data_IF_602494190454
#
_entry.id   IF_602494190454
#
_cell.length_a   1.000
_cell.length_b   1.000
_cell.length_c   1.000
_cell.angle_alpha   90.00
_cell.angle_beta   90.00
_cell.angle_gamma   90.00
#
_symmetry.space_group_name_H-M   'P 1'
#
loop_
_entity.id
_entity.type
_entity.pdbx_description
1 polymer ?
#
# COMPACT_ATOMS: atom_id res chain seq x y z
N UNK A 1 36.92 6.31 -1.90
CA UNK A 1 35.77 5.52 -2.38
C UNK A 1 34.55 6.60 -1.86
N UNK A 2 34.08 7.90 -2.22
CA UNK A 2 33.34 8.41 -2.15
C UNK A 2 32.49 8.30 -3.48
N UNK A 3 32.79 8.27 -4.53
CA UNK A 3 32.12 8.73 -5.55
C UNK A 3 30.57 7.62 -5.64
N UNK A 4 30.86 6.26 -5.07
CA UNK A 4 29.84 4.84 -5.37
C UNK A 4 28.78 5.47 -4.44
N UNK A 5 29.24 5.34 -3.06
CA UNK A 5 28.06 6.16 -2.28
C UNK A 5 27.13 7.19 -2.57
N UNK A 6 27.62 8.11 -3.63
CA UNK A 6 26.80 8.94 -3.74
C UNK A 6 25.91 8.90 -5.23
N UNK A 7 26.66 7.86 -6.07
CA UNK A 7 25.51 7.43 -7.34
C UNK A 7 24.54 6.45 -6.59
N UNK A 8 24.90 5.64 -5.65
CA UNK A 8 23.70 5.19 -5.22
C UNK A 8 22.62 5.85 -4.54
N UNK A 9 23.37 6.89 -3.81
CA UNK A 9 22.02 7.46 -3.25
C UNK A 9 21.66 8.39 -4.59
N UNK A 10 21.99 8.96 -5.17
CA UNK A 10 21.03 9.48 -6.68
C UNK A 10 20.34 8.46 -6.98
N UNK A 11 20.79 7.68 -7.30
CA UNK A 11 19.63 6.39 -8.54
C UNK A 11 18.77 6.49 -7.35
N UNK A 12 18.24 6.13 -6.35
CA UNK A 12 17.48 5.75 -5.23
C UNK A 12 16.12 7.15 -5.08
N UNK A 13 17.18 8.20 -5.20
CA UNK A 13 15.93 9.61 -5.70
C UNK A 13 15.86 9.55 -6.78
N UNK A 14 16.18 9.09 -7.90
CA UNK A 14 15.62 9.19 -9.10
C UNK A 14 14.68 7.99 -9.69
N UNK A 15 14.70 6.90 -8.49
CA UNK A 15 14.20 6.38 -8.55
C UNK A 15 12.76 6.60 -7.71
N UNK A 16 12.36 7.23 -6.78
CA UNK A 16 11.93 7.57 -5.96
C UNK A 16 10.87 8.75 -6.56
N UNK A 17 11.70 9.52 -7.38
CA UNK A 17 10.85 10.39 -8.63
C UNK A 17 9.86 10.17 -9.72
N UNK A 18 10.28 8.63 -10.49
CA UNK A 18 10.05 7.93 -10.75
C UNK A 18 8.83 7.04 -10.77
N UNK A 19 8.48 6.57 -9.50
CA UNK A 19 7.56 5.71 -8.63
C UNK A 19 6.57 7.08 -8.34
N UNK A 20 6.64 8.25 -8.05
CA UNK A 20 5.78 9.26 -7.99
C UNK A 20 5.21 9.80 -9.22
N UNK A 21 6.35 9.92 -10.24
CA UNK A 21 5.50 10.31 -11.11
C UNK A 21 4.46 9.23 -12.05
N UNK A 22 4.89 7.70 -12.03
CA UNK A 22 3.91 7.03 -12.55
C UNK A 22 2.87 6.81 -11.42
N UNK A 23 3.26 6.51 -10.04
CA UNK A 23 1.48 6.78 -8.86
C UNK A 23 0.79 8.07 -9.43
N UNK A 24 1.19 8.77 -9.46
CA UNK A 24 0.72 10.46 -9.34
C UNK A 24 0.24 10.87 -10.89
N UNK A 25 1.11 10.50 -11.75
CA UNK A 25 0.66 10.56 -13.32
C UNK A 25 -0.96 10.58 -13.96
N UNK A 26 -1.28 11.65 -14.37
CA UNK A 26 -3.11 12.27 -14.70
C UNK A 26 -3.29 10.93 -15.32
N UNK A 27 -4.34 10.50 -15.50
CA UNK A 27 -4.99 9.31 -15.97
C UNK A 27 -5.13 10.30 -17.20
N UNK A 28 -5.88 9.40 -18.59
CA UNK A 28 -6.27 9.64 -19.88
C UNK A 28 -7.50 11.34 -19.71
N UNK A 29 -6.92 11.42 -20.58
CA UNK A 29 -7.67 12.88 -21.19
C UNK A 29 -8.84 12.96 -20.66
N UNK A 30 -9.83 11.82 -20.91
CA UNK A 30 -11.07 11.80 -21.40
C UNK A 30 -12.22 12.48 -19.68
N UNK A 31 -11.25 12.18 -19.20
CA UNK A 31 -12.10 13.48 -18.08
C UNK A 31 -12.43 14.73 -18.32
N UNK A 32 -13.39 14.75 -18.11
CA UNK A 32 -14.13 16.57 -18.16
C UNK A 32 -13.04 17.43 -18.55
N UNK A 33 -12.71 18.25 -19.44
CA UNK A 33 -11.72 19.34 -19.32
C UNK A 33 -11.60 20.49 -17.88
N UNK A 34 -13.16 20.57 -17.89
CA UNK A 34 -13.35 21.25 -16.41
C UNK A 34 -12.75 20.49 -15.09
N UNK A 35 -12.39 19.24 -15.15
CA UNK A 35 -12.67 19.02 -13.60
C UNK A 35 -10.86 18.45 -13.84
N UNK A 36 -9.61 18.85 -13.26
CA UNK A 36 -8.25 19.03 -13.45
C UNK A 36 -7.88 18.25 -11.60
N UNK A 37 -8.81 17.08 -11.77
CA UNK A 37 -8.37 15.96 -10.57
C UNK A 37 -7.40 14.98 -10.85
N UNK A 38 -6.55 15.34 -9.72
CA UNK A 38 -5.38 14.45 -9.78
C UNK A 38 -5.93 13.19 -9.26
N UNK A 39 -6.47 12.06 -10.01
CA UNK A 39 -6.59 10.52 -9.78
C UNK A 39 -8.29 10.76 -9.71
N UNK A 40 -8.68 9.66 -9.12
CA UNK A 40 -9.79 9.30 -8.71
C UNK A 40 -10.45 9.57 -7.16
N UNK A 41 -11.48 9.60 -6.92
CA UNK A 41 -11.92 9.80 -5.62
C UNK A 41 -11.42 8.82 -5.07
N UNK A 42 -10.58 7.58 -4.98
CA UNK A 42 -10.59 6.56 -3.93
C UNK A 42 -8.94 6.73 -3.64
N UNK A 43 -8.52 7.19 -5.15
CA UNK A 43 -6.99 7.21 -4.77
C UNK A 43 -5.96 8.50 -4.60
N UNK A 44 -6.95 9.39 -4.34
CA UNK A 44 -6.82 10.83 -4.26
C UNK A 44 -6.01 11.39 -2.89
N UNK A 45 -6.54 10.60 -1.50
CA UNK A 45 -5.39 10.63 -0.28
C UNK A 45 -4.50 9.88 -0.06
N UNK A 46 -4.56 9.01 -1.02
CA UNK A 46 -3.02 7.65 -1.11
C UNK A 46 -2.04 8.80 -1.92
N UNK A 47 -2.62 9.59 -3.23
CA UNK A 47 -1.54 10.11 -4.30
C UNK A 47 -1.11 11.77 -3.22
N UNK A 48 -1.79 11.82 -2.62
CA UNK A 48 -1.91 13.67 -1.82
C UNK A 48 -0.45 12.89 -0.59
N UNK A 49 -0.21 12.07 0.12
CA UNK A 49 0.18 11.47 1.30
C UNK A 49 1.70 11.12 0.47
N UNK A 50 1.84 10.44 -0.80
CA UNK A 50 2.80 10.13 -1.53
C UNK A 50 3.46 11.44 -1.73
N UNK A 51 2.93 12.14 -2.25
CA UNK A 51 2.93 13.27 -2.92
C UNK A 51 4.21 14.40 -1.52
N UNK A 52 3.43 14.26 -0.31
CA UNK A 52 4.16 14.33 0.79
C UNK A 52 5.34 13.52 1.20
N UNK A 53 5.30 12.59 1.35
CA UNK A 53 6.50 11.74 1.35
C UNK A 53 7.34 12.38 0.54
N UNK A 54 7.25 12.07 -0.92
CA UNK A 54 8.24 12.80 -1.89
C UNK A 54 9.00 13.68 -1.86
N UNK A 55 8.22 14.86 -1.44
CA UNK A 55 8.53 16.16 -0.77
C UNK A 55 9.39 16.32 0.66
N UNK A 56 9.10 15.43 1.17
CA UNK A 56 9.50 15.03 2.82
C UNK A 56 11.16 14.16 2.95
N UNK A 57 11.17 13.45 1.32
CA UNK A 57 12.17 13.00 0.95
C UNK A 57 13.50 13.74 0.03
N UNK A 58 12.70 14.50 -0.74
CA UNK A 58 13.38 15.75 -1.25
C UNK A 58 14.16 16.83 -0.66
N UNK A 59 13.13 17.36 1.35
CA UNK A 59 14.20 18.18 2.04
C UNK A 59 14.59 17.18 2.81
N UNK A 60 14.95 16.16 3.21
CA UNK A 60 15.53 15.57 3.65
C UNK A 60 17.18 15.36 3.10
N UNK A 61 17.07 15.23 1.94
CA UNK A 61 18.01 15.19 1.05
C UNK A 61 18.39 16.40 0.99
N UNK A 62 17.71 17.51 0.85
CA UNK A 62 18.77 19.04 0.73
C UNK A 62 19.27 19.39 1.84
N UNK A 63 18.24 19.61 2.77
CA UNK A 63 18.71 19.59 3.80
C UNK A 63 20.00 18.93 4.87
N UNK A 64 19.77 17.55 4.97
CA UNK A 64 20.60 17.04 5.51
C UNK A 64 21.71 16.90 4.92
N UNK A 65 21.98 16.41 3.90
CA UNK A 65 23.10 15.72 2.81
C UNK A 65 23.59 17.12 1.92
N UNK A 66 22.49 18.02 1.50
CA UNK A 66 23.46 19.51 0.51
C UNK A 66 23.75 20.55 1.34
N UNK A 67 22.66 21.06 1.70
CA UNK A 67 22.86 22.55 2.90
C UNK A 67 23.50 22.03 3.81
N UNK A 68 23.66 21.02 5.03
CA UNK A 68 23.89 21.10 5.97
C UNK A 68 24.80 19.29 6.37
N UNK A 69 25.81 19.27 5.11
CA UNK A 69 26.85 17.85 4.94
C UNK A 69 27.04 17.38 6.97
N UNK A 70 27.35 18.54 7.98
CA UNK A 70 27.87 18.14 9.41
C UNK A 70 27.13 17.89 10.05
N UNK A 71 25.59 18.33 9.90
CA UNK A 71 24.47 17.79 10.34
C UNK A 71 23.83 16.50 9.98
N UNK A 72 24.21 15.86 8.41
CA UNK A 72 24.16 14.74 8.39
C UNK A 72 23.89 13.08 9.50
N UNK A 73 25.35 13.77 10.20
CA UNK A 73 25.03 13.34 11.87
C UNK A 73 23.65 13.42 13.14
N UNK A 74 22.90 14.15 12.06
CA UNK A 74 22.05 15.57 13.34
C UNK A 74 20.73 14.38 13.42
N UNK A 75 20.49 14.53 14.94
CA UNK A 75 19.00 14.02 15.63
C UNK A 75 17.96 14.58 14.18
N UNK A 76 17.94 15.24 13.51
CA UNK A 76 17.27 15.87 12.39
C UNK A 76 16.92 15.31 11.37
N UNK A 77 18.34 14.36 10.57
CA UNK A 77 18.15 13.27 9.71
C UNK A 77 17.36 11.97 10.29
N UNK A 78 17.64 11.91 11.24
CA UNK A 78 16.87 10.53 11.97
C UNK A 78 15.38 10.84 12.36
N UNK A 79 15.35 11.93 12.55
CA UNK A 79 13.81 12.22 12.84
C UNK A 79 12.70 12.45 11.64
N UNK A 80 13.46 13.27 9.86
CA UNK A 80 13.43 13.10 8.85
C UNK A 80 12.71 11.05 8.50
N UNK A 81 14.25 10.77 8.60
CA UNK A 81 13.59 8.87 8.46
C UNK A 81 12.48 8.31 8.97
N UNK A 82 12.59 8.94 10.50
CA UNK A 82 11.61 8.26 11.37
C UNK A 82 10.46 8.23 10.69
N UNK A 83 9.46 9.60 10.14
CA UNK A 83 8.39 10.11 9.63
C UNK A 83 8.20 9.80 8.42
N UNK A 84 9.48 9.53 7.44
CA UNK A 84 9.61 9.08 6.35
C UNK A 84 9.23 7.19 6.23
N UNK A 85 9.61 6.53 6.88
CA UNK A 85 9.17 5.21 7.47
C UNK A 85 7.62 5.13 8.03
N UNK A 86 7.56 5.63 8.89
CA UNK A 86 6.17 5.88 9.41
C UNK A 86 4.87 6.30 8.30
N UNK A 87 5.39 7.58 7.70
CA UNK A 87 4.80 7.76 6.77
C UNK A 87 4.44 6.82 5.29
N UNK A 88 5.43 5.75 4.83
CA UNK A 88 5.43 5.11 3.87
C UNK A 88 4.54 3.47 4.73
N UNK A 89 4.80 3.37 5.84
CA UNK A 89 3.80 2.25 6.36
C UNK A 89 2.49 2.84 6.49
N UNK A 90 1.80 3.93 6.74
CA UNK A 90 0.70 4.32 6.72
C UNK A 90 0.17 4.48 5.60
N UNK A 91 0.92 4.73 4.52
CA UNK A 91 0.27 4.41 2.65
C UNK A 91 0.33 3.59 2.39
N UNK A 92 0.80 2.56 2.63
CA UNK A 92 0.63 0.95 2.71
C UNK A 92 -1.24 0.11 3.39
N UNK A 93 -1.15 1.01 4.69
CA UNK A 93 -2.35 0.58 5.42
C UNK A 93 -3.55 1.46 5.23
N UNK A 94 -3.31 3.00 3.96
CA UNK A 94 -4.41 3.34 3.61
C UNK A 94 -4.97 2.26 2.71
N UNK A 95 -4.28 1.75 2.36
CA UNK A 95 -4.82 0.84 1.09
C UNK A 95 -5.56 0.08 1.83
N UNK A 96 -5.48 -0.60 2.82
CA UNK A 96 -6.29 -1.62 3.56
C UNK A 96 -7.24 -0.91 3.94
N UNK A 97 -7.27 0.27 4.80
CA UNK A 97 -8.56 1.32 5.06
C UNK A 97 -9.65 1.40 3.70
N UNK A 98 -8.89 1.88 2.60
CA UNK A 98 -10.26 2.37 1.54
C UNK A 98 -11.06 0.85 1.12
N UNK A 99 -10.01 0.08 1.59
CA UNK A 99 -10.72 -1.40 0.56
C UNK A 99 -11.83 -1.73 1.90
N UNK A 100 -11.30 -1.68 3.13
CA UNK A 100 -12.24 -1.74 4.14
C UNK A 100 -13.70 -0.84 4.22
N UNK A 101 -13.56 0.41 3.30
CA UNK A 101 -14.55 1.32 3.14
C UNK A 101 -15.40 0.84 1.92
N UNK A 102 -14.83 0.24 1.37
CA UNK A 102 -15.51 -0.44 -0.10
C UNK A 102 -16.58 -1.57 0.82
N UNK A 103 -15.97 -2.60 1.57
CA UNK A 103 -16.21 -3.79 2.08
C UNK A 103 -17.04 -3.37 2.70
N UNK A 104 -17.16 -2.45 3.32
CA UNK A 104 -18.32 -2.08 4.50
C UNK A 104 -19.80 -2.00 3.82
N UNK A 105 -19.74 -1.36 2.79
CA UNK A 105 -21.38 -1.47 1.56
C UNK A 105 -21.83 -2.91 1.89
N UNK A 106 -20.97 -4.30 1.47
CA UNK A 106 -21.15 -5.57 1.25
C UNK A 106 -21.41 -6.42 2.51
N UNK A 107 -20.39 -6.05 3.45
CA UNK A 107 -20.35 -7.24 4.32
C UNK A 107 -20.13 -6.73 6.38
N UNK A 108 -20.71 -5.19 5.72
CA UNK A 108 -21.06 -4.84 7.58
C UNK A 108 -19.67 -4.71 8.58
N UNK A 109 -18.43 -4.25 7.55
CA UNK A 109 -17.11 -4.21 9.04
C UNK A 109 -17.02 -2.97 9.22
N UNK A 110 -16.77 -2.54 10.63
CA UNK A 110 -16.21 -1.07 10.64
C UNK A 110 -14.58 -1.23 10.12
N UNK A 111 -14.74 0.21 9.17
CA UNK A 111 -13.16 0.49 8.45
C UNK A 111 -12.60 1.24 9.54
N UNK A 112 -11.55 0.52 9.27
CA UNK A 112 -10.30 1.31 10.26
C UNK A 112 -9.95 0.21 11.63
N UNK A 113 -11.14 0.16 12.32
CA UNK A 113 -11.02 -0.36 13.57
C UNK A 113 -10.22 -1.55 13.94
N UNK A 114 -9.83 -2.48 12.90
CA UNK A 114 -8.40 -3.01 13.57
C UNK A 114 -7.28 -2.50 12.89
N UNK A 115 -7.22 -1.62 11.87
CA UNK A 115 -5.98 -1.09 11.61
C UNK A 115 -5.39 -0.01 12.29
N UNK A 116 -6.06 0.75 13.40
CA UNK A 116 -5.26 1.83 14.26
C UNK A 116 -4.80 1.20 15.27
N UNK A 117 -4.45 0.43 15.55
CA UNK A 117 -3.77 -0.92 16.69
C UNK A 117 -2.79 -0.77 16.13
N UNK A 118 -2.65 -1.69 14.66
CA UNK A 118 -1.35 -2.04 14.03
C UNK A 118 -0.67 -0.30 14.01
N UNK A 119 -1.55 0.27 13.35
CA UNK A 119 -0.42 1.85 13.23
C UNK A 119 -0.16 2.57 13.95
N UNK A 120 -0.67 2.31 15.46
CA UNK A 120 -0.20 2.84 17.02
C UNK A 120 1.04 2.00 17.20
N UNK A 121 1.04 0.73 17.09
CA UNK A 121 1.82 -0.15 17.09
C UNK A 121 3.36 0.02 15.84
N UNK A 122 2.97 0.55 14.99
CA UNK A 122 4.45 0.73 13.89
C UNK A 122 5.07 2.29 14.18
N UNK A 123 3.93 3.41 14.54
CA UNK A 123 4.36 4.14 15.39
C UNK A 123 5.55 4.05 16.47
N UNK A 124 4.71 2.75 17.63
CA UNK A 124 5.61 3.20 18.55
C UNK A 124 6.80 2.92 18.71
N UNK A 125 6.90 1.15 18.04
CA UNK A 125 7.89 0.46 17.12
C UNK A 125 9.23 1.57 16.89
N UNK A 126 8.28 2.18 15.79
CA UNK A 126 10.10 2.90 14.68
C UNK A 126 10.68 4.65 15.50
N UNK A 127 9.67 4.65 16.27
CA UNK A 127 9.69 5.80 17.69
C UNK A 127 11.00 4.84 18.44
N UNK A 128 10.24 3.90 18.83
CA UNK A 128 11.66 2.90 19.73
C UNK A 128 12.55 2.78 19.54
N UNK A 129 12.76 1.87 17.94
CA UNK A 129 13.94 1.80 17.10
C UNK A 129 14.66 2.68 17.25
N UNK A 130 14.01 4.25 17.00
CA UNK A 130 15.45 4.88 16.82
C UNK A 130 15.72 5.63 18.17
N UNK A 131 14.82 5.71 18.95
CA UNK A 131 15.22 6.35 20.38
C UNK A 131 16.25 5.01 21.03
N UNK A 132 16.01 3.57 20.94
CA UNK A 132 16.96 2.49 21.43
C UNK A 132 18.44 2.95 20.51
N UNK A 133 18.42 2.87 19.20
CA UNK A 133 19.36 2.59 18.36
C UNK A 133 20.60 3.96 18.09
N UNK A 134 19.70 5.35 19.07
CA UNK A 134 20.73 6.51 19.46
C UNK A 134 21.14 6.14 20.32
N UNK A 135 20.24 6.04 21.63
CA UNK A 135 20.85 5.79 23.18
C UNK A 135 21.28 4.50 23.58
N UNK A 136 21.48 3.41 22.79
CA UNK A 136 21.77 2.13 23.67
C UNK A 136 22.83 1.79 22.58
N UNK A 137 22.37 1.35 21.37
CA UNK A 137 23.17 0.13 20.27
C UNK A 137 22.27 0.47 18.82
N UNK A 138 23.26 0.89 17.94
CA UNK A 138 22.76 0.59 16.76
C UNK A 138 21.74 -0.42 16.25
N UNK A 139 22.01 -1.86 16.51
CA UNK A 139 21.47 -2.84 16.18
C UNK A 139 19.61 -2.87 16.55
N UNK A 140 19.65 -1.68 17.70
CA UNK A 140 17.86 -1.79 17.66
C UNK A 140 17.38 -1.05 16.78
N UNK A 141 17.48 -0.81 15.69
CA UNK A 141 16.86 -0.54 14.08
C UNK A 141 16.62 -1.52 13.57
N UNK A 142 16.51 -2.92 14.12
CA UNK A 142 15.69 -3.96 13.77
C UNK A 142 14.79 -4.04 14.21
N UNK A 143 14.00 -3.12 15.19
CA UNK A 143 13.08 -3.01 15.66
C UNK A 143 12.34 -2.26 14.20
N UNK A 144 12.86 -1.45 13.81
CA UNK A 144 12.31 -0.81 12.56
C UNK A 144 11.42 -1.87 11.83
N UNK A 145 12.38 -2.84 11.06
CA UNK A 145 12.08 -3.77 10.26
C UNK A 145 10.24 -4.61 10.54
N UNK A 146 10.51 -4.51 11.98
CA UNK A 146 9.91 -5.54 12.96
C UNK A 146 8.11 -4.26 12.68
N UNK A 147 8.37 -2.92 12.18
CA UNK A 147 7.20 -2.13 12.32
C UNK A 147 6.81 -2.55 10.82
N UNK A 148 7.82 -2.37 9.70
CA UNK A 148 7.76 -2.56 8.35
C UNK A 148 6.80 -3.72 8.38
N UNK A 149 7.08 -4.80 8.89
CA UNK A 149 6.21 -6.37 8.73
C UNK A 149 5.06 -6.18 9.55
N UNK A 150 4.65 -5.37 10.54
CA UNK A 150 3.68 -5.56 11.09
C UNK A 150 2.50 -5.02 10.12
N UNK A 151 3.00 -3.55 9.37
CA UNK A 151 2.50 -2.81 8.18
C UNK A 151 1.52 -4.11 7.57
N UNK A 152 2.48 -4.87 6.76
CA UNK A 152 2.11 -6.29 5.98
C UNK A 152 0.81 -6.64 6.37
N UNK A 153 0.65 -7.18 7.49
CA UNK A 153 -0.53 -8.04 8.35
C UNK A 153 -1.91 -7.12 8.39
N UNK A 154 -1.97 -5.82 8.26
CA UNK A 154 -2.84 -5.42 7.99
C UNK A 154 -4.03 -5.45 6.61
N UNK A 155 -2.60 -5.15 6.24
CA UNK A 155 -3.11 -4.87 4.38
C UNK A 155 -3.14 -6.49 3.97
N UNK A 156 -2.59 -7.51 3.86
CA UNK A 156 -2.42 -9.17 4.02
C UNK A 156 -4.07 -9.67 4.40
N UNK A 157 -4.38 -9.25 5.70
CA UNK A 157 -5.42 -9.59 6.38
C UNK A 157 -6.74 -9.33 5.15
N UNK A 158 -7.06 -7.91 5.05
CA UNK A 158 -7.54 -7.23 4.64
C UNK A 158 -7.89 -7.23 2.89
N UNK A 159 -6.62 -7.92 2.22
CA UNK A 159 -6.47 -8.25 0.71
C UNK A 159 -7.20 -9.72 0.93
N UNK A 160 -6.85 -10.26 1.52
CA UNK A 160 -7.84 -11.87 1.73
C UNK A 160 -9.42 -11.86 1.83
N UNK A 161 -9.99 -10.67 2.86
CA UNK A 161 -11.27 -10.35 2.72
C UNK A 161 -11.99 -10.01 1.43
N UNK A 162 -10.75 -9.21 1.08
CA UNK A 162 -11.72 -8.50 -0.81
C UNK A 162 -11.38 -9.10 -1.53
N UNK A 163 -10.59 -10.35 -1.67
CA UNK A 163 -10.34 -11.54 -2.38
C UNK A 163 -11.68 -12.65 -2.28
N UNK A 164 -11.95 -12.98 -1.32
CA UNK A 164 -12.84 -13.72 -0.56
C UNK A 164 -14.32 -13.45 -1.24
N UNK A 165 -14.69 -12.08 -1.09
CA UNK A 165 -16.07 -11.29 -0.87
C UNK A 165 -15.87 -11.21 -2.87
N UNK A 166 -15.14 -10.67 -3.38
CA UNK A 166 -14.96 -9.98 -4.98
C UNK A 166 -14.92 -11.19 -5.99
N UNK A 167 -14.35 -12.32 -5.33
CA UNK A 167 -14.17 -14.06 -6.31
C UNK A 167 -14.74 -14.67 -5.55
N UNK A 168 -15.67 -15.38 -5.16
CA UNK A 168 -16.27 -16.04 -4.61
C UNK A 168 -16.22 -17.35 -4.92
N UNK A 169 -16.35 -17.62 -6.26
CA UNK A 169 -15.83 -18.68 -7.10
C UNK A 169 -14.60 -19.07 -7.42
N UNK A 170 -13.85 -18.13 -7.59
CA UNK A 170 -12.14 -18.46 -8.05
C UNK A 170 -11.33 -19.03 -6.76
N UNK A 171 -11.59 -19.87 -5.91
CA UNK A 171 -11.41 -20.44 -4.66
C UNK A 171 -10.71 -19.59 -4.04
N UNK A 172 -10.89 -18.33 -3.95
CA UNK A 172 -10.34 -16.96 -3.20
C UNK A 172 -9.06 -16.63 -3.58
N UNK A 173 -8.59 -16.66 -4.44
CA UNK A 173 -7.59 -16.45 -5.73
C UNK A 173 -7.64 -14.35 -5.95
N UNK A 174 -9.06 -13.90 -6.13
CA UNK A 174 -9.32 -12.76 -6.43
C UNK A 174 -9.01 -12.05 -7.52
N UNK A 175 -9.13 -10.77 -8.02
CA UNK A 175 -8.30 -10.71 -9.06
C UNK A 175 -6.85 -10.31 -9.29
N UNK A 176 -6.53 -10.44 -10.46
CA UNK A 176 -5.42 -10.32 -10.53
C UNK A 176 -3.98 -9.63 -9.90
N UNK A 177 -4.87 -7.78 -10.13
CA UNK A 177 -3.93 -7.05 -8.92
C UNK A 177 -4.02 -6.94 -7.84
N UNK A 178 -5.48 -7.73 -7.20
CA UNK A 178 -5.38 -8.01 -5.88
C UNK A 178 -4.17 -9.30 -5.77
N UNK A 179 -4.11 -10.14 -6.77
CA UNK A 179 -3.16 -11.30 -6.05
C UNK A 179 -1.41 -10.58 -6.47
N UNK A 180 -1.02 -9.69 -7.05
CA UNK A 180 -0.15 -8.85 -7.26
C UNK A 180 0.34 -8.00 -5.86
N UNK A 181 -0.40 -7.14 -5.77
CA UNK A 181 -0.54 -7.01 -4.33
C UNK A 181 0.07 -7.80 -2.97
N UNK A 182 -0.96 -8.34 -2.72
CA UNK A 182 -0.62 -9.43 -2.06
C UNK A 182 0.78 -10.31 -2.17
N UNK A 183 1.18 -10.33 -3.61
CA UNK A 183 2.61 -11.07 -3.32
C UNK A 183 3.50 -10.38 -3.60
N UNK A 184 3.16 -9.33 -3.71
CA UNK A 184 4.15 -8.05 -2.82
C UNK A 184 4.40 -7.64 -1.50
N UNK A 185 3.43 -7.97 -1.31
CA UNK A 185 3.20 -7.47 0.56
C UNK A 185 3.59 -8.66 1.18
N UNK A 186 4.06 -9.92 0.56
CA UNK A 186 4.58 -11.62 1.19
C UNK A 186 5.88 -11.52 0.90
N UNK A 187 6.36 -10.71 0.01
CA UNK A 187 8.12 -10.47 -0.30
C UNK A 187 8.21 -9.07 0.37
N UNK A 188 7.91 -8.36 0.75
CA UNK A 188 8.22 -7.30 1.80
C UNK A 188 7.93 -7.61 3.08
N UNK A 189 7.36 -8.59 3.38
CA UNK A 189 7.25 -9.34 4.85
C UNK A 189 8.38 -10.32 4.83
N UNK A 190 9.36 -10.64 3.96
CA UNK A 190 10.11 -11.94 3.98
C UNK A 190 11.31 -10.73 3.94
N UNK A 191 11.68 -9.63 3.22
CA UNK A 191 12.59 -9.02 2.79
C UNK A 191 12.95 -7.81 4.52
N UNK A 192 11.79 -7.73 5.10
CA UNK A 192 11.76 -7.01 6.13
C UNK A 192 12.51 -8.16 7.48
N UNK A 193 11.45 -8.93 7.44
CA UNK A 193 12.03 -10.14 8.60
C UNK A 193 13.19 -10.61 8.21
N UNK A 194 13.97 -10.74 7.14
CA UNK A 194 15.29 -11.06 6.72
C UNK A 194 16.45 -10.00 7.13
N UNK A 195 16.06 -8.67 6.90
CA UNK A 195 16.45 -7.37 7.35
C UNK A 195 16.87 -7.68 8.71
N UNK A 196 15.56 -7.85 9.30
CA UNK A 196 15.91 -7.95 10.98
C UNK A 196 16.52 -8.85 11.76
N UNK A 197 16.96 -9.92 10.99
CA UNK A 197 17.73 -11.36 11.18
C UNK A 197 18.94 -10.95 10.92
N UNK A 198 19.47 -10.05 9.93
CA UNK A 198 20.97 -9.39 9.36
C UNK A 198 21.18 -8.55 10.25
N UNK A 199 20.86 -7.49 10.78
CA UNK A 199 20.84 -6.37 11.69
C UNK A 199 21.02 -7.07 13.11
N UNK A 200 20.14 -8.13 13.64
CA UNK A 200 19.83 -9.17 14.95
C UNK A 200 21.40 -9.88 15.02
N UNK A 201 21.54 -10.48 13.86
CA UNK A 201 23.02 -11.26 13.76
C UNK A 201 24.24 -10.68 13.64
N UNK A 202 24.24 -9.73 13.19
CA UNK A 202 25.67 -8.17 13.48
C UNK A 202 25.66 -8.63 14.79
N UNK A 203 24.66 -7.87 15.57
CA UNK A 203 24.37 -7.47 17.02
C UNK A 203 25.06 -8.70 17.69
N UNK A 204 24.82 -9.86 17.46
CA UNK A 204 24.93 -11.05 18.33
C UNK A 204 26.52 -11.79 17.82
N UNK A 205 26.76 -11.78 16.22
CA UNK A 205 27.83 -12.31 16.10
C UNK A 205 29.08 -11.80 15.98
N UNK A 206 29.07 -10.18 16.10
CA UNK A 206 30.45 -9.88 16.42
C UNK A 206 30.84 -9.54 17.92
N UNK A 207 29.45 -10.12 18.77
CA UNK A 207 29.99 -10.26 20.45
C UNK A 207 30.65 -11.96 20.78
N UNK A 208 30.53 -13.02 19.42
CA UNK A 208 31.11 -14.22 19.72
C UNK A 208 31.72 -14.94 19.12
N UNK A 209 31.83 -14.74 17.61
CA UNK A 209 32.60 -14.62 16.63
C UNK A 209 34.02 -13.95 16.60
N UNK A 210 34.86 -14.11 16.83
CA UNK A 210 36.21 -13.44 16.20
C UNK A 210 36.19 -13.69 14.55
N UNK A 211 36.32 -12.50 14.19
CA UNK A 211 37.05 -12.18 12.75
C UNK A 211 37.28 -13.31 11.45
N UNK A 212 37.34 -14.44 12.01
CA UNK A 212 37.29 -15.54 11.08
C UNK A 212 36.33 -15.96 10.02
N UNK A 213 35.41 -15.96 10.19
CA UNK A 213 33.75 -16.07 9.57
C UNK A 213 33.15 -15.25 8.50
N UNK A 214 34.01 -14.00 8.39
CA UNK A 214 32.81 -13.03 7.42
C UNK A 214 32.77 -13.04 6.18
N UNK A 215 33.00 -14.38 5.61
CA UNK A 215 32.83 -15.16 4.68
C UNK A 215 31.77 -16.04 4.29
N UNK A 216 30.82 -16.63 5.88
CA UNK A 216 29.72 -17.31 6.21
C UNK A 216 28.60 -16.90 5.04
N UNK A 217 27.99 -17.48 3.72
CA UNK A 217 27.42 -16.92 2.95
C UNK A 217 25.99 -16.60 3.68
N UNK A 218 25.32 -17.40 4.56
CA UNK A 218 24.49 -16.56 5.53
C UNK A 218 24.20 -15.54 5.89
N UNK A 219 25.64 -14.74 5.86
CA UNK A 219 25.78 -13.88 6.65
C UNK A 219 25.71 -12.62 5.59
N UNK A 220 26.59 -13.07 4.55
CA UNK A 220 26.23 -12.23 3.11
C UNK A 220 25.40 -11.82 2.59
N UNK A 221 24.63 -12.64 2.72
CA UNK A 221 23.11 -13.65 2.56
C UNK A 221 21.85 -12.34 3.21
N UNK A 222 22.34 -12.09 4.55
CA UNK A 222 21.18 -11.47 5.26
C UNK A 222 21.68 -9.77 4.76
N UNK A 223 23.23 -9.64 4.84
CA UNK A 223 23.40 -8.39 4.15
C UNK A 223 22.85 -7.63 3.61
N UNK A 224 22.82 -8.69 2.16
CA UNK A 224 22.44 -8.12 1.35
C UNK A 224 20.67 -7.97 1.20
N UNK A 225 19.90 -8.39 2.00
CA UNK A 225 18.66 -8.03 2.13
C UNK A 225 18.78 -6.89 3.25
N UNK A 226 19.55 -6.49 4.53
CA UNK A 226 19.60 -5.25 5.08
C UNK A 226 19.91 -4.30 4.26
N UNK A 227 21.01 -4.14 3.15
CA UNK A 227 21.12 -3.57 2.11
C UNK A 227 20.28 -3.58 0.99
N UNK A 228 19.37 -3.83 0.67
CA UNK A 228 18.16 -3.86 -0.23
C UNK A 228 17.48 -3.19 0.19
N UNK A 229 16.62 -3.48 1.67
CA UNK A 229 15.81 -2.27 2.95
C UNK A 229 16.39 -0.81 2.54
N UNK A 230 17.77 -1.01 3.40
CA UNK A 230 18.04 0.70 3.42
C UNK A 230 18.53 1.34 2.18
N UNK A 231 18.46 0.47 1.20
CA UNK A 231 18.45 1.33 -0.53
C UNK A 231 16.76 2.11 -0.93
N UNK A 232 15.57 1.68 0.08
CA UNK A 232 14.40 1.58 0.23
C UNK A 232 13.66 1.38 -1.56
N UNK A 233 14.24 0.70 -2.12
CA UNK A 233 13.70 0.08 -3.50
C UNK A 233 12.47 -0.76 -3.17
N UNK A 234 12.43 -1.59 -2.38
CA UNK A 234 11.41 -2.39 -1.70
C UNK A 234 10.48 -1.35 -1.36
N UNK A 235 10.59 -0.32 -0.54
CA UNK A 235 9.67 0.07 -0.22
C UNK A 235 8.71 1.11 -0.94
N UNK A 236 9.54 1.92 -1.96
CA UNK A 236 9.30 2.07 -3.62
C UNK A 236 8.21 1.49 -4.29
N UNK A 237 9.13 0.35 -4.00
CA UNK A 237 8.12 -0.56 -5.02
C UNK A 237 6.82 -1.14 -4.47
N UNK A 238 6.55 -1.56 -3.42
CA UNK A 238 5.63 -1.42 -2.88
C UNK A 238 4.41 -0.36 -2.88
N UNK A 239 5.11 0.99 -2.45
CA UNK A 239 4.22 1.65 -2.79
C UNK A 239 4.02 1.80 -4.29
N UNK A 240 4.58 2.03 -5.14
CA UNK A 240 4.22 1.62 -6.48
C UNK A 240 3.39 0.68 -7.06
N UNK A 241 3.19 -0.64 -6.61
CA UNK A 241 2.21 -1.56 -6.41
C UNK A 241 0.77 -0.96 -6.06
N UNK A 242 0.55 -0.84 -4.75
CA UNK A 242 -0.30 -0.18 -3.88
C UNK A 242 -0.97 1.47 -4.84
N UNK A 243 -0.47 2.00 -5.21
CA UNK A 243 -0.89 3.04 -6.58
C UNK A 243 -1.32 2.57 -7.78
N UNK A 244 -0.77 1.39 -8.20
CA UNK A 244 -1.48 1.03 -9.63
C UNK A 244 -2.73 0.16 -9.05
N UNK A 245 -2.18 -0.22 -7.85
CA UNK A 245 -3.89 -1.54 -7.54
C UNK A 245 -4.80 -0.53 -7.26
N UNK A 246 -4.71 0.66 -6.29
CA UNK A 246 -5.92 1.71 -6.17
C UNK A 246 -6.42 2.52 -7.66
N UNK A 247 -5.27 2.70 -8.24
CA UNK A 247 -5.45 3.74 -9.47
C UNK A 247 -6.71 2.55 -10.40
N UNK A 248 -6.18 1.17 -9.87
CA UNK A 248 -7.49 0.45 -11.58
C UNK A 248 -8.32 -0.03 -10.67
N UNK A 249 -8.32 0.16 -9.48
CA UNK A 249 -10.06 0.36 -8.74
C UNK A 249 -10.74 1.39 -8.70
N UNK A 250 -10.28 2.68 -8.90
CA UNK A 250 -11.13 3.89 -9.84
C UNK A 250 -11.34 3.98 -10.77
N UNK A 251 -10.48 3.46 -11.70
CA UNK A 251 -10.88 3.00 -13.10
C UNK A 251 -11.96 2.24 -13.17
N UNK A 252 -12.03 0.93 -12.60
CA UNK A 252 -13.10 -0.01 -12.35
C UNK A 252 -14.28 0.67 -12.07
N UNK A 253 -14.17 1.70 -10.85
CA UNK A 253 -15.61 2.10 -10.42
C UNK A 253 -16.23 3.87 -11.40
N UNK A 254 -15.11 3.91 -12.46
CA UNK A 254 -15.75 4.82 -13.66
C UNK A 254 -16.34 4.51 -14.26
N UNK A 255 -15.99 2.81 -14.73
CA UNK A 255 -16.81 2.56 -15.78
C UNK A 255 -18.13 1.73 -15.72
N UNK A 256 -18.25 1.32 -14.37
CA UNK A 256 -19.44 0.52 -13.62
C UNK A 256 -20.32 1.56 -13.76
N UNK A 257 -20.06 3.11 -13.13
CA UNK A 257 -20.70 4.11 -12.92
C UNK A 257 -21.55 4.80 -14.30
N UNK A 258 -19.97 4.90 -15.28
CA UNK A 258 -20.57 5.55 -16.23
C UNK A 258 -21.77 4.35 -17.42
N UNK A 259 -21.62 3.02 -17.05
CA UNK A 259 -22.56 2.18 -17.98
C UNK A 259 -23.95 2.23 -17.40
N UNK A 260 -24.47 2.91 -15.98
CA UNK A 260 -25.67 2.77 -15.18
C UNK A 260 -26.15 4.20 -16.07
N UNK A 261 -25.57 5.20 -15.78
CA UNK A 261 -25.81 6.51 -16.22
C UNK A 261 -26.38 6.60 -17.79
N UNK A 262 -25.53 5.97 -18.76
CA UNK A 262 -25.85 5.93 -20.03
C UNK A 262 -27.21 4.95 -19.94
N UNK A 263 -27.36 3.86 -19.26
CA UNK A 263 -28.77 2.99 -19.03
C UNK A 263 -30.19 3.98 -19.07
N UNK A 264 -29.41 4.71 -17.89
CA UNK A 264 -30.70 5.83 -17.07
C UNK A 264 -31.10 6.95 -18.47
N UNK A 265 -30.19 7.26 -18.84
CA UNK A 265 -30.72 8.21 -20.15
C UNK A 265 -31.37 7.74 -21.42
N UNK A 266 -31.01 6.57 -21.66
CA UNK A 266 -31.54 5.80 -22.90
C UNK A 266 -32.85 5.36 -22.59
N UNK A 267 -33.81 4.91 -21.30
CA UNK A 267 -34.83 4.62 -20.76
C UNK A 267 -35.76 5.98 -20.42
N UNK A 268 -35.03 7.07 -20.42
CA UNK A 268 -35.68 8.47 -20.69
C UNK A 268 -35.98 8.72 -21.66
N UNK A 269 -34.94 8.33 -22.65
CA UNK A 269 -35.26 9.00 -24.26
C UNK A 269 -36.30 7.96 -25.19
N UNK A 270 -36.83 6.91 -24.62
CA UNK A 270 -37.71 5.98 -25.23
C UNK A 270 -39.31 6.17 -24.22
N UNK A 271 -39.20 7.19 -23.81
CA UNK A 271 -40.51 6.89 -22.84
C UNK A 271 -41.08 7.85 -23.92
N UNK A 272 -40.68 9.07 -24.28
CA UNK A 272 -41.43 10.21 -25.13
C UNK A 272 -41.69 9.75 -26.39
N UNK A 273 -41.51 8.54 -27.19
CA UNK A 273 -41.43 7.86 -28.71
C UNK A 273 -42.74 7.12 -28.54
N UNK A 274 -43.23 6.93 -27.00
CA UNK A 274 -44.40 5.73 -27.51
C UNK A 274 -45.91 5.98 -26.54
N UNK A 275 -46.19 7.26 -26.50
CA UNK A 275 -47.63 7.99 -26.31
C UNK A 275 -48.63 8.09 -27.25
N UNK A 276 -48.04 8.00 -28.38
CA UNK A 276 -48.69 7.62 -29.73
C UNK A 276 -48.90 6.24 -30.28
N UNK A 277 -48.53 4.87 -29.44
CA UNK A 277 -49.31 3.80 -29.95
C UNK A 277 -50.12 3.16 -28.92
N UNK A 278 -51.51 3.56 -28.71
CA UNK A 278 -52.65 2.72 -27.76
C UNK A 278 -52.91 0.89 -28.08
N UNK A 279 -52.99 0.65 -27.04
CA UNK A 279 -53.64 -0.38 -26.84
C UNK A 279 -53.51 -1.73 -28.04
N UNK A 280 -52.87 -2.76 -27.63
CA UNK A 280 -53.25 -4.27 -27.54
C UNK A 280 -51.89 -5.10 -26.51
N UNK A 281 -52.78 -6.04 -26.48
CA UNK A 281 -51.83 -7.28 -25.96
C UNK A 281 -51.74 -7.55 -23.85
N UNK A 282 -52.70 -7.79 -23.21
CA UNK A 282 -52.88 -8.68 -22.31
C UNK A 282 -51.56 -9.71 -22.58
N UNK A 283 -51.55 -10.40 -21.52
CA UNK A 283 -50.39 -11.45 -20.96
C UNK A 283 -48.75 -11.50 -20.82
N UNK A 284 -48.30 -11.88 -19.64
CA UNK A 284 -48.16 -12.22 -18.50
C UNK A 284 -47.44 -12.01 -17.35
N UNK A 285 -48.32 -11.86 -16.19
CA UNK A 285 -47.47 -12.30 -14.79
C UNK A 285 -46.98 -13.43 -14.71
N UNK A 286 -45.87 -13.90 -14.24
CA UNK A 286 -45.62 -14.51 -12.80
C UNK A 286 -44.95 -13.65 -11.38
N UNK A 287 -46.35 -13.79 -10.31
CA UNK A 287 -46.15 -13.46 -9.47
C UNK A 287 -45.45 -14.96 -8.64
N UNK A 288 -44.90 -14.74 -7.24
CA UNK A 288 -44.50 -15.77 -6.43
C UNK A 288 -43.29 -16.85 -6.59
N UNK A 289 -42.79 -17.31 -5.21
CA UNK A 289 -42.75 -16.69 -4.17
C UNK A 289 -41.70 -17.33 -3.12
N UNK A 290 -41.87 -16.60 -1.76
CA UNK A 290 -41.37 -17.19 -0.42
C UNK A 290 -41.71 -18.46 -0.49
N UNK A 291 -40.57 -19.64 0.32
CA UNK A 291 -41.33 -20.83 0.55
C UNK A 291 -40.29 -21.06 1.89
N UNK A 292 -40.36 -21.05 3.14
CA UNK A 292 -40.33 -21.76 3.90
C UNK A 292 -40.86 -23.25 4.37
N UNK A 293 -39.89 -24.29 5.09
CA UNK A 293 -40.25 -25.20 5.72
C UNK A 293 -38.71 -25.99 5.51
N UNK A 294 -38.31 -26.52 6.42
CA UNK A 294 -38.15 -27.39 7.60
C UNK A 294 -38.89 -28.70 7.51
N UNK A 295 -37.61 -29.70 7.84
CA UNK A 295 -38.38 -31.19 8.30
C UNK A 295 -36.62 -31.62 8.52
N UNK A 296 -36.58 -31.78 10.07
CA UNK A 296 -36.86 -32.92 10.62
C UNK A 296 -35.83 -33.65 10.86
N UNK A 297 -34.83 -34.10 11.74
CA UNK A 297 -34.15 -35.64 12.26
C UNK A 297 -33.68 -36.66 11.61
N UNK A 298 -32.54 -36.66 11.63
CA UNK A 298 -32.00 -37.74 13.05
C UNK A 298 -30.58 -37.65 13.62
#
# INVERSE_FOLDING_TARGET
MKAGAEVHFLAGQLFTLGVAALAVGPRMPFDNPDTLSIGGRLSFPFRRGLLGLVVLGIVRVIVCHILFPDLSSSLLDAILGTIHVVGQSFLCLTTAYLLQVQLSTVINISPGRSLISLLVAVIVLTILAFVLAHTIHPNYYCLEHVAEALSCYGVLQTLHTYSSVTAPNSNGRGPFLTQLVRLTEYWFLITSVLAFLGEASQGFLLTKFHHEDEDHPIVVLLEAFRQNQDSGVDDWTRLLIHSIFLNSLDELQHFTSGGQAAQQQNSSSSENSSVAEENQLAVSKPLRSRASQSKQSV
#
